data_IF_668862527065
#
_entry.id   IF_668862527065
#
_cell.length_a   1.000
_cell.length_b   1.000
_cell.length_c   1.000
_cell.angle_alpha   90.00
_cell.angle_beta   90.00
_cell.angle_gamma   90.00
#
_symmetry.space_group_name_H-M   'P 1'
#
loop_
_entity.id
_entity.type
_entity.pdbx_description
1 polymer ?
#
# COMPACT_ATOMS: atom_id res chain seq x y z
N UNK A 1 75.84 -26.93 -5.15
CA UNK A 1 75.45 -25.98 -6.49
C UNK A 1 74.23 -26.38 -7.52
N UNK A 2 73.15 -25.64 -7.45
CA UNK A 2 72.00 -26.30 -8.58
C UNK A 2 70.96 -26.38 -7.83
N UNK A 3 69.89 -25.23 -7.29
CA UNK A 3 68.66 -25.49 -6.74
C UNK A 3 67.57 -25.20 -8.36
N UNK A 4 66.65 -25.75 -8.09
CA UNK A 4 65.04 -25.15 -8.38
C UNK A 4 64.08 -26.04 -8.41
N UNK A 5 63.03 -25.65 -7.52
CA UNK A 5 61.40 -25.33 -8.02
C UNK A 5 60.86 -25.41 -6.34
N UNK A 6 60.90 -24.08 -6.82
CA UNK A 6 59.97 -23.08 -6.20
C UNK A 6 58.76 -23.14 -6.80
N UNK A 7 57.88 -23.58 -6.95
CA UNK A 7 56.86 -23.75 -7.30
C UNK A 7 55.86 -22.62 -6.96
N UNK A 8 55.85 -21.30 -7.27
CA UNK A 8 55.07 -20.01 -7.34
C UNK A 8 53.57 -20.41 -7.00
N UNK A 9 53.17 -21.10 -6.02
CA UNK A 9 51.66 -20.46 -5.69
C UNK A 9 51.45 -19.02 -5.80
N UNK A 10 51.05 -18.81 -7.17
CA UNK A 10 50.51 -17.41 -7.39
C UNK A 10 49.06 -17.32 -6.36
N UNK A 11 49.44 -16.04 -5.30
CA UNK A 11 48.46 -15.42 -4.61
C UNK A 11 46.94 -15.43 -5.52
N UNK A 12 45.53 -16.02 -5.20
CA UNK A 12 44.93 -16.02 -6.53
C UNK A 12 44.32 -14.57 -5.26
N UNK A 13 43.45 -13.60 -6.09
CA UNK A 13 43.18 -12.35 -5.51
C UNK A 13 41.66 -13.09 -4.69
N UNK A 14 41.68 -11.97 -3.87
CA UNK A 14 40.67 -12.13 -2.90
C UNK A 14 39.86 -11.12 -3.41
N UNK A 15 38.93 -11.69 -4.14
CA UNK A 15 38.22 -10.83 -5.10
C UNK A 15 36.93 -10.12 -3.85
N UNK A 16 37.40 -9.22 -3.73
CA UNK A 16 36.78 -8.12 -3.04
C UNK A 16 34.96 -7.98 -3.60
N UNK A 17 34.51 -8.99 -2.90
CA UNK A 17 33.06 -9.19 -2.52
C UNK A 17 32.60 -7.80 -1.93
N UNK A 18 32.82 -6.36 -2.06
CA UNK A 18 32.10 -5.73 -1.08
C UNK A 18 30.43 -6.29 -1.20
N UNK A 19 30.29 -6.82 -0.49
CA UNK A 19 28.93 -7.75 -0.06
C UNK A 19 28.44 -6.28 0.78
N UNK A 20 27.73 -5.51 0.47
CA UNK A 20 26.75 -4.79 1.39
C UNK A 20 26.33 -5.57 2.27
N UNK A 21 26.22 -5.09 3.88
CA UNK A 21 25.26 -5.41 4.54
C UNK A 21 24.01 -5.57 4.36
N UNK A 22 23.14 -6.70 4.39
CA UNK A 22 22.25 -6.82 3.86
C UNK A 22 20.91 -6.09 4.37
N UNK A 23 21.34 -5.48 5.29
CA UNK A 23 20.04 -4.27 6.34
C UNK A 23 20.34 -3.13 5.21
N UNK A 24 21.61 -2.81 4.96
CA UNK A 24 21.99 -1.44 3.94
C UNK A 24 21.39 -1.20 2.30
N UNK A 25 21.41 -3.19 2.21
CA UNK A 25 20.75 -3.21 0.36
C UNK A 25 19.35 -3.22 0.25
N UNK A 26 18.85 -3.64 1.82
CA UNK A 26 17.65 -3.67 1.88
C UNK A 26 16.70 -2.36 2.44
N UNK A 27 17.54 -1.13 3.10
CA UNK A 27 17.41 0.25 3.19
C UNK A 27 17.51 0.45 2.00
N UNK A 28 18.43 0.91 1.03
CA UNK A 28 19.08 1.62 0.02
C UNK A 28 17.73 1.40 -1.20
N UNK A 29 17.28 0.40 -0.82
CA UNK A 29 16.23 -0.74 -2.18
C UNK A 29 14.54 0.39 -1.47
N UNK A 30 14.02 0.22 -0.40
CA UNK A 30 13.52 1.10 0.38
C UNK A 30 13.38 3.15 0.30
N UNK A 31 14.59 3.12 0.42
CA UNK A 31 14.99 4.60 -0.08
C UNK A 31 14.55 4.53 -1.82
N UNK A 32 15.13 3.73 -2.30
CA UNK A 32 14.89 4.01 -3.90
C UNK A 32 13.50 4.11 -4.22
N UNK A 33 12.37 3.05 -3.64
CA UNK A 33 11.31 2.81 -3.83
C UNK A 33 10.45 4.35 -3.47
N UNK A 34 10.41 4.72 -2.06
CA UNK A 34 10.27 5.67 -1.58
C UNK A 34 9.96 7.09 -2.72
N UNK A 35 11.40 7.15 -3.33
CA UNK A 35 12.02 8.36 -4.10
C UNK A 35 11.16 7.83 -5.22
N UNK A 36 11.31 6.89 -5.65
CA UNK A 36 9.96 6.63 -7.45
C UNK A 36 8.76 6.63 -7.16
N UNK A 37 8.18 6.30 -5.95
CA UNK A 37 6.98 6.55 -5.51
C UNK A 37 6.83 8.65 -5.24
N UNK A 38 7.52 8.93 -4.68
CA UNK A 38 7.55 10.58 -4.82
C UNK A 38 7.54 11.32 -6.42
N UNK A 39 8.37 10.30 -7.12
CA UNK A 39 8.75 11.35 -8.81
C UNK A 39 7.26 10.42 -9.30
N UNK A 40 6.87 9.95 -8.93
CA UNK A 40 5.55 8.75 -9.36
C UNK A 40 4.66 9.82 -9.70
N UNK A 41 4.32 10.31 -8.18
CA UNK A 41 3.52 11.38 -7.48
C UNK A 41 3.00 12.55 -8.60
N UNK A 42 4.83 13.06 -8.70
CA UNK A 42 4.51 14.20 -9.69
C UNK A 42 4.82 13.93 -10.97
N UNK A 43 4.53 13.45 -11.51
CA UNK A 43 4.50 13.09 -13.06
C UNK A 43 2.90 12.77 -13.13
N UNK A 44 2.26 12.07 -12.19
CA UNK A 44 1.06 11.95 -12.18
C UNK A 44 -0.18 13.14 -12.32
N UNK A 45 0.09 14.06 -11.39
CA UNK A 45 -0.12 15.53 -11.19
C UNK A 45 0.06 15.89 -12.63
N UNK A 46 1.07 15.80 -13.39
CA UNK A 46 1.68 16.88 -14.61
C UNK A 46 1.13 16.10 -15.80
N UNK A 47 0.72 14.61 -15.49
CA UNK A 47 -0.16 14.42 -16.81
C UNK A 47 -1.58 14.87 -16.74
N UNK A 48 -2.29 15.23 -15.35
CA UNK A 48 -3.57 15.12 -15.42
C UNK A 48 -3.34 16.79 -15.67
N UNK A 49 -2.86 17.49 -15.67
CA UNK A 49 -2.84 19.25 -15.45
C UNK A 49 -2.27 19.40 -17.12
N UNK A 50 -1.68 18.53 -17.83
CA UNK A 50 -1.30 18.14 -19.49
C UNK A 50 -2.20 17.74 -20.14
N UNK A 51 -2.89 16.58 -19.95
CA UNK A 51 -3.64 16.13 -20.98
C UNK A 51 -4.90 16.30 -20.77
N UNK A 52 -5.62 16.40 -19.20
CA UNK A 52 -6.82 16.57 -18.56
C UNK A 52 -7.39 18.03 -18.43
N UNK A 53 -6.06 19.00 -18.73
CA UNK A 53 -6.48 20.57 -18.39
C UNK A 53 -6.71 20.27 -16.81
N UNK A 54 -6.86 22.32 -16.59
CA UNK A 54 -6.56 22.72 -15.02
C UNK A 54 -7.95 22.35 -14.13
N UNK A 55 -8.85 22.28 -14.67
CA UNK A 55 -10.42 21.59 -14.55
C UNK A 55 -10.42 20.37 -13.32
N UNK A 56 -9.96 19.35 -14.54
CA UNK A 56 -9.75 17.69 -13.92
C UNK A 56 -8.58 17.42 -12.80
N UNK A 57 -7.31 18.43 -13.28
CA UNK A 57 -6.58 18.42 -11.96
C UNK A 57 -7.06 19.45 -11.02
N UNK A 58 -7.88 20.40 -10.86
CA UNK A 58 -8.55 20.44 -9.40
C UNK A 58 -9.46 19.39 -8.75
N UNK A 59 -10.06 18.56 -9.67
CA UNK A 59 -11.10 17.89 -9.11
C UNK A 59 -9.97 16.63 -8.57
N UNK A 60 -8.97 15.85 -8.80
CA UNK A 60 -8.16 15.11 -8.91
C UNK A 60 -6.99 14.93 -7.56
N UNK A 61 -6.77 16.95 -7.31
CA UNK A 61 -6.11 17.19 -6.00
C UNK A 61 -7.45 17.46 -4.89
N UNK A 62 -7.95 17.81 -5.07
CA UNK A 62 -9.41 17.65 -4.06
C UNK A 62 -9.60 15.99 -3.49
N UNK A 63 -9.66 15.49 -4.43
CA UNK A 63 -10.28 13.99 -3.83
C UNK A 63 -8.90 13.38 -3.36
N UNK A 64 -7.83 13.60 -3.81
CA UNK A 64 -6.68 12.86 -3.15
C UNK A 64 -6.57 13.78 -1.61
N UNK A 65 -6.97 14.66 -1.78
CA UNK A 65 -6.49 15.68 -0.18
C UNK A 65 -7.55 14.86 0.74
N UNK A 66 -8.99 14.89 0.15
CA UNK A 66 -9.92 14.02 0.92
C UNK A 66 -9.83 12.70 1.37
N UNK A 67 -9.21 11.81 0.30
CA UNK A 67 -9.06 10.50 0.57
C UNK A 67 -7.60 11.05 1.44
N UNK A 68 -6.83 10.82 1.48
CA UNK A 68 -5.77 11.41 2.67
C UNK A 68 -6.43 11.66 3.76
N UNK A 69 -7.34 12.22 4.44
CA UNK A 69 -8.04 12.58 5.23
C UNK A 69 -8.68 11.24 6.22
N UNK A 70 -9.49 10.75 4.93
CA UNK A 70 -10.40 9.48 5.42
C UNK A 70 -9.66 8.37 5.61
N UNK A 71 -8.65 8.24 5.29
CA UNK A 71 -7.20 7.45 4.45
C UNK A 71 -6.50 7.25 6.56
N UNK A 72 -6.34 7.87 6.95
CA UNK A 72 -6.26 8.54 8.34
C UNK A 72 -7.09 7.81 9.24
N UNK A 73 -8.32 8.06 9.04
CA UNK A 73 -9.62 7.40 10.10
C UNK A 73 -9.65 6.10 9.88
N UNK A 74 -9.74 5.52 8.29
CA UNK A 74 -9.71 3.93 7.87
C UNK A 74 -8.86 3.44 8.22
N UNK A 75 -7.70 3.90 8.16
CA UNK A 75 -6.84 2.64 8.34
C UNK A 75 -6.82 2.53 10.31
N UNK A 76 -6.93 2.74 10.96
CA UNK A 76 -7.27 2.60 12.51
C UNK A 76 -5.98 2.20 12.80
N UNK A 77 -4.90 2.65 12.32
CA UNK A 77 -3.45 2.58 12.84
C UNK A 77 -2.64 1.12 12.23
N UNK A 78 -3.52 0.54 11.57
CA UNK A 78 -3.08 -0.76 11.21
C UNK A 78 -1.84 -0.72 10.23
N UNK A 79 -1.89 0.21 9.49
CA UNK A 79 -0.67 0.41 8.77
C UNK A 79 0.54 0.34 9.39
N UNK A 80 0.82 0.49 10.75
CA UNK A 80 1.94 0.66 11.79
C UNK A 80 1.34 -0.91 12.97
N UNK A 81 0.27 -1.27 13.09
CA UNK A 81 0.24 -2.20 13.65
C UNK A 81 0.54 -3.73 13.35
N UNK A 82 -0.22 -3.51 12.06
CA UNK A 82 -0.29 -5.29 11.44
C UNK A 82 0.97 -5.35 10.90
N UNK A 83 2.21 -5.00 10.91
CA UNK A 83 3.07 -5.35 10.57
C UNK A 83 4.11 -5.59 11.59
N UNK A 84 4.37 -4.91 12.67
CA UNK A 84 5.00 -5.18 13.85
C UNK A 84 4.42 -6.24 14.79
N UNK A 85 3.12 -6.78 14.29
CA UNK A 85 2.41 -7.84 14.63
C UNK A 85 2.88 -9.30 14.30
N UNK A 86 3.08 -8.96 12.91
CA UNK A 86 3.25 -10.07 12.32
C UNK A 86 4.90 -10.48 12.20
N UNK A 87 5.97 -9.55 12.48
CA UNK A 87 7.16 -9.54 12.98
C UNK A 87 7.63 -10.16 14.09
N UNK A 88 6.66 -9.89 15.09
CA UNK A 88 6.87 -10.66 16.97
C UNK A 88 6.24 -11.85 16.72
N UNK A 89 5.67 -12.26 14.92
CA UNK A 89 5.25 -14.02 15.08
C UNK A 89 5.93 -14.47 13.98
N UNK A 90 7.22 -14.00 13.58
CA UNK A 90 8.04 -14.39 12.50
C UNK A 90 8.94 -15.82 13.29
N UNK A 91 9.13 -15.85 14.45
CA UNK A 91 9.48 -17.12 15.15
C UNK A 91 8.68 -18.03 15.74
N UNK A 92 7.51 -17.86 15.41
CA UNK A 92 5.88 -18.65 15.71
C UNK A 92 5.68 -19.50 14.68
N UNK A 93 4.51 -20.21 15.43
CA UNK A 93 3.95 -21.32 14.27
C UNK A 93 3.19 -20.11 13.19
N UNK A 94 3.52 -20.80 11.89
CA UNK A 94 2.99 -20.09 10.54
C UNK A 94 0.86 -19.57 10.91
N UNK A 95 0.23 -20.00 11.81
CA UNK A 95 -0.90 -19.78 12.14
C UNK A 95 -1.09 -19.23 12.57
N UNK A 96 -0.53 -18.43 13.59
CA UNK A 96 -0.71 -17.24 14.20
C UNK A 96 -0.40 -15.88 13.36
N UNK A 97 0.68 -15.82 12.47
CA UNK A 97 0.71 -15.00 11.78
C UNK A 97 -0.30 -14.64 10.44
N UNK A 98 -0.92 -15.84 9.90
CA UNK A 98 -2.23 -15.65 9.13
C UNK A 98 -3.48 -15.13 10.19
N UNK A 99 -3.24 -15.50 11.61
CA UNK A 99 -4.53 -14.99 12.52
C UNK A 99 -4.30 -13.41 12.13
N UNK A 100 -3.10 -13.21 12.77
CA UNK A 100 -2.82 -11.50 12.29
C UNK A 100 -3.29 -10.80 11.29
N UNK A 101 -3.03 -11.49 9.65
CA UNK A 101 -3.32 -11.13 8.80
C UNK A 101 -4.87 -11.18 8.17
N UNK A 102 -5.45 -12.10 8.86
CA UNK A 102 -6.83 -12.17 8.63
C UNK A 102 -7.70 -11.10 9.26
N UNK A 103 -7.30 -11.01 10.35
CA UNK A 103 -8.05 -10.04 11.37
C UNK A 103 -7.61 -8.50 10.82
N UNK A 104 -6.54 -8.73 11.02
CA UNK A 104 -5.96 -7.07 10.32
C UNK A 104 -6.93 -6.65 9.13
N UNK A 105 -6.60 -7.65 8.28
CA UNK A 105 -7.71 -7.59 6.52
C UNK A 105 -8.69 -7.57 6.80
N UNK A 106 -9.39 -8.20 7.50
CA UNK A 106 -10.90 -8.50 7.72
C UNK A 106 -11.83 -7.08 8.47
N UNK A 107 -10.54 -6.44 9.61
CA UNK A 107 -10.79 -5.34 10.27
C UNK A 107 -10.64 -3.96 8.98
N UNK A 108 -9.49 -4.05 8.14
CA UNK A 108 -9.13 -2.81 7.49
C UNK A 108 -10.70 -2.78 6.55
N UNK A 109 -11.07 -3.96 6.00
CA UNK A 109 -11.49 -4.13 4.92
C UNK A 109 -13.35 -3.96 5.33
N UNK A 110 -13.28 -4.43 6.77
CA UNK A 110 -14.72 -4.10 6.84
C UNK A 110 -14.71 -2.63 7.56
N UNK A 111 -14.51 -2.17 8.29
CA UNK A 111 -14.51 -0.66 8.33
C UNK A 111 -14.53 0.22 7.10
N UNK A 112 -13.52 -0.04 6.17
CA UNK A 112 -13.54 0.71 4.73
C UNK A 112 -14.71 0.29 3.68
N UNK A 113 -15.15 -0.92 3.53
CA UNK A 113 -16.76 -0.97 3.10
C UNK A 113 -17.58 -0.31 3.74
N UNK A 114 -17.44 -0.16 5.29
CA UNK A 114 -18.56 0.10 5.92
C UNK A 114 -18.88 1.76 6.02
N UNK A 115 -17.61 2.39 5.94
CA UNK A 115 -17.55 3.75 5.44
C UNK A 115 -17.60 4.61 4.15
N UNK A 116 -17.28 3.32 3.38
CA UNK A 116 -17.50 3.55 1.74
C UNK A 116 -18.94 3.39 1.11
N UNK A 117 -19.74 2.91 2.21
CA UNK A 117 -21.42 1.95 2.04
C UNK A 117 -22.20 3.64 2.72
N UNK A 118 -21.46 4.04 3.69
CA UNK A 118 -22.80 5.33 4.09
C UNK A 118 -21.95 6.61 3.40
N UNK A 119 -21.01 6.37 2.79
CA UNK A 119 -20.36 7.50 1.88
C UNK A 119 -21.38 7.78 0.76
N UNK A 120 -21.75 6.41 0.00
CA UNK A 120 -22.40 6.59 -0.85
C UNK A 120 -24.32 6.52 -0.96
N UNK A 121 -24.77 5.63 0.45
CA UNK A 121 -25.62 6.00 0.44
C UNK A 121 -26.04 7.67 0.66
N UNK A 122 -25.09 8.51 1.44
CA UNK A 122 -25.30 9.85 1.63
C UNK A 122 -24.99 10.61 0.36
N UNK A 123 -24.31 10.24 -0.46
CA UNK A 123 -23.67 11.01 -1.84
C UNK A 123 -24.00 12.24 -2.48
N UNK A 124 -25.49 12.35 -2.61
CA UNK A 124 -24.80 14.48 -2.78
C UNK A 124 -24.78 14.70 -1.09
N UNK A 125 -25.21 14.62 -0.47
CA UNK A 125 -24.89 15.29 0.97
C UNK A 125 -23.28 15.33 1.27
N UNK A 126 -22.70 14.08 1.01
CA UNK A 126 -21.43 14.09 0.97
C UNK A 126 -20.43 14.63 0.07
N UNK A 127 -21.23 14.98 -0.91
CA UNK A 127 -20.41 15.60 -2.23
C UNK A 127 -20.28 17.18 -1.93
N UNK A 128 -21.47 17.44 -1.14
CA UNK A 128 -21.36 18.88 -0.66
C UNK A 128 -20.86 19.19 0.22
N UNK A 129 -20.77 18.70 1.08
CA UNK A 129 -19.46 18.84 2.62
C UNK A 129 -18.38 18.77 1.97
N UNK A 130 -17.93 17.34 1.83
CA UNK A 130 -16.75 17.28 1.16
C UNK A 130 -15.82 17.89 0.08
N UNK A 131 -16.76 18.14 -1.32
CA UNK A 131 -16.00 18.88 -2.28
C UNK A 131 -16.98 20.19 -2.36
N UNK A 132 -17.64 20.78 -2.21
CA UNK A 132 -18.77 21.98 -1.50
C UNK A 132 -19.65 21.88 -2.81
N UNK A 133 -19.56 21.08 -3.83
CA UNK A 133 -20.88 21.00 -4.81
C UNK A 133 -21.19 19.60 -5.04
N UNK A 134 -22.62 19.64 -5.23
CA UNK A 134 -23.30 18.46 -5.30
C UNK A 134 -22.90 18.02 -6.40
N UNK A 135 -22.60 18.53 -7.53
CA UNK A 135 -22.09 18.09 -9.10
C UNK A 135 -20.86 17.37 -9.01
N UNK A 136 -19.98 17.20 -8.52
CA UNK A 136 -19.27 15.93 -7.68
C UNK A 136 -19.56 14.88 -7.28
N UNK A 137 -21.07 14.67 -6.91
CA UNK A 137 -21.48 13.25 -6.07
C UNK A 137 -20.86 11.88 -6.97
N UNK A 138 -20.67 12.58 -8.69
CA UNK A 138 -20.01 11.24 -9.12
C UNK A 138 -18.48 10.56 -8.51
N UNK A 139 -18.14 11.62 -7.85
CA UNK A 139 -16.53 11.16 -7.36
C UNK A 139 -16.54 10.62 -6.53
N UNK A 140 -17.62 10.23 -5.42
CA UNK A 140 -17.84 9.16 -4.20
C UNK A 140 -17.77 8.05 -4.11
N UNK A 141 -18.14 7.60 -5.81
CA UNK A 141 -18.07 5.94 -5.67
C UNK A 141 -16.11 6.22 -6.16
N UNK A 142 -15.75 6.40 -6.94
CA UNK A 142 -13.94 6.48 -6.95
C UNK A 142 -13.28 6.45 -5.64
N UNK A 143 -14.08 7.79 -4.62
CA UNK A 143 -12.82 7.79 -3.45
C UNK A 143 -13.39 6.70 -2.73
N UNK A 144 -14.46 6.40 -2.38
CA UNK A 144 -15.03 4.67 -1.92
C UNK A 144 -13.95 3.33 -2.27
N UNK A 145 -13.64 3.39 -4.16
CA UNK A 145 -13.08 2.48 -4.48
C UNK A 145 -11.96 2.64 -4.24
N UNK A 146 -11.15 4.09 -4.16
CA UNK A 146 -10.07 4.10 -3.59
C UNK A 146 -9.28 3.70 -2.44
N UNK A 147 -10.22 4.04 -1.43
CA UNK A 147 -10.25 3.37 -0.12
C UNK A 147 -10.05 2.19 0.23
N UNK A 148 -11.17 1.47 -0.62
CA UNK A 148 -10.97 0.01 -0.36
C UNK A 148 -9.58 -0.50 -1.33
N UNK A 149 -9.27 0.26 -2.34
CA UNK A 149 -7.88 0.02 -2.79
C UNK A 149 -6.56 0.09 -2.29
N UNK A 150 -6.86 1.32 -1.48
CA UNK A 150 -5.32 1.97 -0.45
C UNK A 150 -5.68 0.63 0.81
N UNK A 151 -6.81 0.40 1.53
CA UNK A 151 -7.06 -0.31 2.59
C UNK A 151 -6.66 -1.74 2.59
N UNK A 152 -6.87 -2.29 1.27
CA UNK A 152 -6.22 -3.74 1.09
C UNK A 152 -4.90 -3.82 0.66
N UNK A 153 -4.29 -2.77 -0.24
CA UNK A 153 -2.89 -2.78 -0.37
C UNK A 153 -1.90 -2.67 1.09
N UNK A 154 -2.48 -1.34 1.84
CA UNK A 154 -2.01 -1.46 2.93
C UNK A 154 -1.83 -2.76 3.67
N UNK A 155 -3.12 -3.58 3.69
CA UNK A 155 -3.00 -5.40 4.25
C UNK A 155 -1.72 -5.98 3.67
N UNK A 156 -1.72 -6.40 3.09
CA UNK A 156 -0.74 -6.78 1.87
C UNK A 156 0.34 -6.48 2.12
N UNK A 157 0.75 -4.80 2.14
CA UNK A 157 2.50 -4.38 2.10
C UNK A 157 2.80 -4.57 3.43
N UNK A 158 1.77 -4.51 4.33
CA UNK A 158 1.94 -4.64 6.09
C UNK A 158 2.45 -5.97 6.26
N UNK A 159 1.82 -6.78 5.83
CA UNK A 159 2.53 -8.26 6.02
C UNK A 159 3.67 -8.54 5.05
N UNK A 160 3.66 -8.13 4.04
CA UNK A 160 5.46 -8.28 3.20
C UNK A 160 6.42 -7.81 4.04
N UNK A 161 6.14 -6.29 4.51
CA UNK A 161 6.81 -5.65 5.54
C UNK A 161 7.52 -6.60 6.70
N UNK A 162 6.18 -6.70 7.25
CA UNK A 162 6.29 -7.51 8.91
C UNK A 162 7.34 -9.29 8.73
N UNK A 163 7.21 -9.20 7.71
CA UNK A 163 8.28 -10.27 7.50
C UNK A 163 9.75 -10.58 7.04
N UNK A 164 10.03 -8.80 6.54
CA UNK A 164 10.47 -8.55 6.10
C UNK A 164 11.47 -8.92 4.78
N UNK A 165 10.27 -9.38 4.30
CA UNK A 165 10.31 -9.23 2.91
C UNK A 165 10.36 -7.78 1.73
N UNK A 166 11.18 -7.51 1.99
CA UNK A 166 11.25 -6.29 1.54
C UNK A 166 11.20 -6.31 -0.13
N UNK A 167 11.57 -6.81 -0.90
CA UNK A 167 11.33 -6.76 -2.34
C UNK A 167 10.11 -6.90 -3.10
N UNK A 168 9.20 -8.06 -1.73
CA UNK A 168 8.12 -7.89 -2.26
C UNK A 168 7.04 -6.79 -1.99
N UNK A 169 7.47 -6.22 -0.65
CA UNK A 169 6.75 -5.01 0.11
C UNK A 169 7.05 -3.88 -0.96
N UNK A 170 8.34 -3.49 -1.61
CA UNK A 170 9.00 -2.11 -2.01
C UNK A 170 7.65 -2.69 -3.67
N UNK A 171 8.09 -3.66 -4.01
CA UNK A 171 7.49 -3.99 -5.50
C UNK A 171 5.77 -3.54 -5.62
N UNK A 172 4.99 -4.41 -4.69
CA UNK A 172 3.85 -4.03 -3.93
C UNK A 172 3.58 -2.28 -4.05
N UNK A 173 4.54 -1.58 -3.37
CA UNK A 173 4.43 -0.37 -3.06
C UNK A 173 4.54 0.68 -5.03
N UNK A 174 5.56 0.34 -5.17
CA UNK A 174 5.70 0.99 -6.51
C UNK A 174 4.70 0.63 -7.62
N UNK A 175 4.17 -0.42 -7.52
CA UNK A 175 2.84 -1.20 -8.79
C UNK A 175 1.79 -0.75 -7.92
N UNK A 176 1.66 0.27 -7.08
CA UNK A 176 0.48 0.34 -6.86
C UNK A 176 0.16 2.07 -7.03
N UNK A 177 1.17 2.70 -6.95
CA UNK A 177 1.79 4.19 -6.53
C UNK A 177 2.18 4.50 -7.56
N UNK A 178 2.90 3.53 -8.31
CA UNK A 178 3.70 4.29 -9.40
C UNK A 178 2.62 3.56 -10.90
N UNK A 179 3.08 2.69 -10.90
CA UNK A 179 2.43 1.51 -12.41
C UNK A 179 0.75 1.85 -12.88
N UNK A 180 -0.06 1.51 -11.75
CA UNK A 180 -1.22 1.77 -11.90
C UNK A 180 -1.79 3.49 -12.05
N UNK A 181 -1.87 4.00 -11.37
CA UNK A 181 -2.12 5.40 -11.77
C UNK A 181 -1.65 5.92 -12.81
N UNK A 182 -0.10 5.87 -13.18
CA UNK A 182 0.36 6.48 -14.51
C UNK A 182 -0.43 5.14 -15.57
N UNK A 183 -0.45 3.85 -15.30
CA UNK A 183 -1.09 3.39 -16.79
C UNK A 183 -2.34 3.73 -16.84
N UNK A 184 -3.32 3.46 -15.81
CA UNK A 184 -4.71 4.00 -15.65
C UNK A 184 -5.05 5.60 -16.44
N UNK A 185 -3.98 6.74 -16.20
CA UNK A 185 -4.45 7.71 -16.87
C UNK A 185 -4.16 7.88 -18.26
N UNK A 186 -2.63 7.39 -18.44
CA UNK A 186 -2.21 7.38 -20.17
C UNK A 186 -3.42 6.11 -20.84
N UNK A 187 -3.95 5.40 -20.53
CA UNK A 187 -5.26 4.66 -21.48
C UNK A 187 -6.06 5.34 -20.72
N UNK A 188 -7.00 6.22 -20.41
CA UNK A 188 -8.20 6.43 -20.24
C UNK A 188 -8.18 8.32 -20.31
N UNK A 189 -7.50 8.92 -20.67
CA UNK A 189 -7.27 10.44 -20.88
C UNK A 189 -8.08 10.60 -21.69
N UNK A 190 -8.37 9.83 -22.18
CA UNK A 190 -9.14 10.57 -23.71
C UNK A 190 -10.59 10.21 -23.36
N UNK A 191 -11.22 9.54 -22.22
CA UNK A 191 -12.71 9.88 -21.64
C UNK A 191 -12.64 11.06 -21.42
N UNK A 192 -11.50 12.17 -21.10
CA UNK A 192 -12.17 13.22 -20.24
C UNK A 192 -12.55 13.13 -18.41
N UNK A 193 -12.31 12.28 -17.80
CA UNK A 193 -13.48 11.75 -16.73
C UNK A 193 -12.07 11.27 -15.52
N UNK A 194 -12.13 12.28 -14.41
CA UNK A 194 -11.26 12.06 -13.74
C UNK A 194 -12.19 10.84 -12.79
N UNK A 195 -13.85 10.59 -12.53
CA UNK A 195 -14.13 10.09 -11.52
C UNK A 195 -13.93 8.33 -11.90
N UNK A 196 -14.05 8.26 -13.92
CA UNK A 196 -13.89 6.68 -14.26
C UNK A 196 -11.96 6.43 -14.36
N UNK A 197 -11.41 7.72 -14.29
CA UNK A 197 -9.66 7.07 -14.15
C UNK A 197 -9.68 7.35 -12.77
N UNK A 198 -10.16 7.78 -11.80
CA UNK A 198 -9.54 7.36 -10.27
C UNK A 198 -10.51 5.89 -9.67
N UNK A 199 -11.76 5.92 -10.23
CA UNK A 199 -12.37 4.70 -10.40
C UNK A 199 -11.91 3.51 -10.81
N UNK A 200 -11.62 3.50 -11.63
CA UNK A 200 -10.33 2.17 -12.24
C UNK A 200 -9.49 1.92 -11.78
N UNK A 201 -8.67 3.19 -11.29
CA UNK A 201 -7.19 2.77 -10.41
C UNK A 201 -7.49 2.31 -9.26
N UNK A 202 -8.65 2.67 -8.72
CA UNK A 202 -9.15 2.25 -7.10
C UNK A 202 -9.73 0.71 -7.26
N UNK A 203 -10.54 0.50 -8.36
CA UNK A 203 -10.43 -0.76 -8.73
C UNK A 203 -9.33 -2.35 -9.22
N UNK A 204 -8.39 -1.49 -9.96
CA UNK A 204 -7.18 -2.26 -10.13
C UNK A 204 -6.20 -2.69 -9.11
N UNK A 205 -6.09 -1.08 -8.09
CA UNK A 205 -5.33 -1.48 -6.49
C UNK A 205 -5.98 -1.94 -5.75
N UNK A 206 -7.44 -2.66 -6.25
CA UNK A 206 -8.03 -4.06 -4.94
C UNK A 206 -7.95 -4.81 -5.79
N UNK A 207 -7.70 -5.51 -7.19
CA UNK A 207 -7.81 -6.83 -7.88
C UNK A 207 -5.77 -6.81 -7.40
N UNK A 208 -4.95 -5.90 -7.69
CA UNK A 208 -3.71 -6.18 -7.37
C UNK A 208 -3.46 -6.55 -6.21
N UNK A 209 -3.97 -5.73 -4.91
CA UNK A 209 -3.93 -6.41 -3.67
C UNK A 209 -4.17 -7.57 -3.40
N UNK A 210 -5.28 -8.12 -3.83
CA UNK A 210 -5.95 -9.21 -3.58
C UNK A 210 -4.69 -10.12 -4.50
N UNK A 211 -4.14 -9.81 -5.68
CA UNK A 211 -3.29 -10.93 -6.39
C UNK A 211 -1.86 -11.34 -5.59
N UNK A 212 -1.64 -10.21 -5.02
CA UNK A 212 -0.54 -10.22 -3.90
C UNK A 212 -0.69 -10.91 -3.03
N UNK A 213 -2.06 -10.86 -2.44
CA UNK A 213 -2.25 -11.27 -1.33
C UNK A 213 -2.43 -13.15 -1.39
N UNK A 214 -2.92 -13.45 -2.46
CA UNK A 214 -3.07 -15.05 -3.02
C UNK A 214 -2.33 -15.83 -2.53
N UNK A 215 -0.89 -15.55 -2.43
CA UNK A 215 -0.34 -16.77 -1.84
C UNK A 215 -0.53 -16.74 -0.41
N UNK A 216 -0.83 -15.44 0.18
CA UNK A 216 -1.17 -16.14 1.70
C UNK A 216 -2.60 -16.64 1.83
N UNK A 217 -3.72 -16.16 1.38
CA UNK A 217 -4.72 -16.92 0.96
C UNK A 217 -4.96 -18.33 0.90
N UNK A 218 -3.69 -18.73 0.05
CA UNK A 218 -3.71 -20.15 -0.17
C UNK A 218 -3.00 -21.50 0.87
N UNK A 219 -2.34 -20.29 1.74
CA UNK A 219 -1.87 -21.12 2.47
C UNK A 219 -2.96 -20.98 4.52
N UNK A 220 -3.91 -19.92 4.09
CA UNK A 220 -4.66 -19.78 5.12
C UNK A 220 -5.58 -20.96 5.06
N UNK A 221 -6.23 -21.16 3.26
CA UNK A 221 -6.95 -22.24 3.07
C UNK A 221 -6.35 -23.40 3.95
N UNK A 222 -4.95 -23.79 3.24
CA UNK A 222 -4.90 -25.33 3.96
C UNK A 222 -4.72 -25.33 5.79
N UNK A 223 -5.28 -24.51 6.52
CA UNK A 223 -4.82 -24.46 7.74
C UNK A 223 -6.37 -23.88 8.49
N UNK A 224 -6.99 -24.95 9.52
CA UNK A 224 -8.31 -24.53 10.32
C UNK A 224 -8.10 -22.82 10.53
N UNK A 225 -9.28 -22.07 10.31
CA UNK A 225 -9.58 -20.95 10.89
C UNK A 225 -9.24 -20.52 12.10
N UNK A 226 -8.56 -19.68 12.60
CA UNK A 226 -8.18 -19.23 14.06
C UNK A 226 -8.77 -18.55 14.39
N UNK A 227 -9.77 -18.29 15.65
CA UNK A 227 -10.30 -17.39 16.37
C UNK A 227 -10.25 -15.85 16.07
N UNK A 228 -10.55 -15.37 15.55
CA UNK A 228 -10.30 -13.48 14.88
C UNK A 228 -10.20 -12.47 16.22
N UNK A 229 -11.15 -12.79 17.07
CA UNK A 229 -11.27 -11.91 18.29
C UNK A 229 -10.19 -11.62 18.91
N UNK A 230 -9.16 -12.75 18.88
CA UNK A 230 -8.42 -11.68 20.04
C UNK A 230 -7.44 -11.09 19.29
N UNK A 231 -6.94 -11.40 17.85
CA UNK A 231 -5.96 -11.09 17.14
C UNK A 231 -6.37 -9.58 16.91
N UNK A 232 -7.58 -9.49 16.31
CA UNK A 232 -8.55 -8.05 15.47
C UNK A 232 -8.10 -7.04 17.18
N UNK A 233 -8.61 -7.33 18.61
CA UNK A 233 -8.59 -6.70 19.88
C UNK A 233 -7.05 -6.10 20.06
N UNK A 234 -6.22 -7.20 20.01
CA UNK A 234 -4.49 -6.80 20.30
C UNK A 234 -4.43 -5.82 19.14
N UNK A 235 -4.76 -5.63 18.05
CA UNK A 235 -4.46 -4.90 16.35
C UNK A 235 -5.12 -3.79 16.81
N UNK A 236 -6.29 -3.68 17.50
CA UNK A 236 -6.97 -2.49 17.25
C UNK A 236 -6.60 -1.57 18.59
N UNK A 237 -6.47 -2.27 19.41
CA UNK A 237 -6.02 -1.66 21.00
C UNK A 237 -4.73 -1.05 20.73
N UNK A 238 -3.92 -1.36 19.78
CA UNK A 238 -2.61 -0.89 19.76
C UNK A 238 -2.65 0.29 18.21
N UNK A 239 -3.64 0.52 17.61
CA UNK A 239 -3.71 0.74 16.11
C UNK A 239 -4.34 1.98 16.82
N UNK A 240 -5.72 2.06 17.09
CA UNK A 240 -6.68 3.36 17.89
C UNK A 240 -5.76 3.95 18.72
N UNK A 241 -4.74 4.18 19.44
CA UNK A 241 -3.29 5.36 20.35
C UNK A 241 -2.90 5.65 19.29
N UNK A 242 -2.74 5.26 17.52
CA UNK A 242 -2.06 5.88 16.03
C UNK A 242 -2.71 6.75 16.14
N UNK A 243 -3.99 6.76 15.65
CA UNK A 243 -5.34 7.21 14.90
C UNK A 243 -4.82 8.52 14.97
N UNK A 244 -4.83 9.66 15.67
CA UNK A 244 -4.35 10.69 15.89
C UNK A 244 -3.01 11.40 15.21
N UNK A 245 -2.36 10.56 15.49
CA UNK A 245 -0.94 10.89 14.70
C UNK A 245 -1.04 10.37 13.45
N UNK A 246 -2.15 9.30 12.87
CA UNK A 246 -2.06 9.78 11.28
C UNK A 246 -2.88 10.34 11.14
N UNK A 247 -3.77 11.28 11.29
CA UNK A 247 -4.43 12.50 11.14
C UNK A 247 -3.56 13.80 11.29
N UNK A 248 -2.64 13.62 11.97
CA UNK A 248 -1.74 14.64 12.13
C UNK A 248 -0.50 14.72 10.44
N UNK A 249 -0.31 13.54 10.25
CA UNK A 249 0.36 13.57 9.26
C UNK A 249 -0.35 13.52 7.78
N UNK A 250 -1.94 13.58 8.27
CA UNK A 250 -2.87 13.86 6.66
C UNK A 250 -3.41 15.32 6.56
N UNK A 251 -3.10 16.47 8.30
CA UNK A 251 -3.60 17.69 7.63
C UNK A 251 -2.37 18.19 7.43
#
# INVERSE_FOLDING_TARGET
MKPAEASNEASKPVGSRTKFHPLLRDLTLTMATEFSVLAAGLVLVSLFGRLLGPVALGEFLLLRRVAAWLLAGVLLGMGNALPRYIALCVKKPQGERNAYFLAGTSCLMGFTVSVGVVLYAGRQYFAHWLFGDAHLANLILPLGLMLAGLAAQTAAFSYYRGILAMKRANAIQLFHFAIIPIGVVVLLYPAHSVALIVGVAGALTVVAAALFARPIFRELARNPLPKLRPYAAELLRYGVGRVPGDFGQAA
#
